data_IF_101934755316
#
_entry.id   IF_101934755316
#
_cell.length_a   1.000
_cell.length_b   1.000
_cell.length_c   1.000
_cell.angle_alpha   90.00
_cell.angle_beta   90.00
_cell.angle_gamma   90.00
#
_symmetry.space_group_name_H-M   'P 1'
#
loop_
_entity.id
_entity.type
_entity.pdbx_description
1 polymer ?
#
# COMPACT_ATOMS: atom_id res chain seq x y z
N UNK A 1 14.26 -7.46 -6.55
CA UNK A 1 13.28 -7.03 -6.37
C UNK A 1 12.40 -7.30 -5.50
N UNK A 2 11.18 -6.46 -4.95
CA UNK A 2 10.43 -6.29 -3.74
C UNK A 2 9.16 -6.64 -3.98
N UNK A 3 8.36 -7.04 -3.12
CA UNK A 3 6.95 -7.40 -3.06
C UNK A 3 6.39 -5.80 -3.33
N UNK A 4 5.53 -5.74 -4.45
CA UNK A 4 4.88 -4.86 -4.94
C UNK A 4 3.62 -4.42 -4.23
N UNK A 5 3.13 -4.91 -3.25
CA UNK A 5 1.60 -5.79 -2.85
C UNK A 5 1.17 -6.87 -3.12
N UNK A 6 0.37 -7.40 -2.24
CA UNK A 6 -0.21 -8.57 -1.61
C UNK A 6 -1.62 -8.37 -1.69
N UNK A 7 -2.54 -9.12 -2.30
CA UNK A 7 -4.13 -9.15 -1.90
C UNK A 7 -4.14 -10.59 -1.62
N UNK A 8 -5.67 -10.35 -0.45
CA UNK A 8 -6.63 -10.86 -0.39
C UNK A 8 -7.63 -11.60 -1.15
N UNK A 9 -7.54 -12.97 -1.81
CA UNK A 9 -8.68 -13.17 -2.67
C UNK A 9 -9.27 -14.51 -1.77
N UNK A 10 -10.66 -13.68 -2.20
CA UNK A 10 -11.87 -14.79 -1.92
C UNK A 10 -13.07 -14.36 -2.30
N UNK A 11 -13.53 -15.65 -2.72
CA UNK A 11 -15.07 -15.50 -3.78
C UNK A 11 -15.99 -14.01 -3.90
N UNK A 12 -15.89 -13.52 -2.63
CA UNK A 12 -16.81 -12.16 -2.63
C UNK A 12 -15.98 -11.45 -2.37
N UNK A 13 -15.10 -11.04 -2.05
CA UNK A 13 -14.05 -9.97 -1.50
C UNK A 13 -13.09 -9.72 -1.79
N UNK A 14 -12.19 -9.12 -2.73
CA UNK A 14 -10.41 -8.43 -2.60
C UNK A 14 -10.28 -7.34 -1.43
N UNK A 15 -9.19 -7.53 -0.81
CA UNK A 15 -8.73 -6.22 -0.20
C UNK A 15 -7.70 -6.60 -0.21
N UNK A 16 -6.15 -5.78 -0.04
CA UNK A 16 -4.65 -5.71 -0.04
C UNK A 16 -4.73 -6.38 1.13
N UNK A 17 -3.37 -6.66 1.55
CA UNK A 17 -3.00 -7.83 2.17
C UNK A 17 -2.80 -7.09 3.79
N UNK A 18 -2.03 -5.30 3.28
CA UNK A 18 -2.24 -4.08 4.70
C UNK A 18 -3.47 -4.26 5.33
N UNK A 19 -4.82 -4.35 4.85
CA UNK A 19 -6.34 -3.90 5.04
C UNK A 19 -6.54 -5.11 5.98
N UNK A 20 -6.38 -5.85 5.18
CA UNK A 20 -7.18 -7.48 5.87
C UNK A 20 -6.26 -7.93 7.04
N UNK A 21 -4.75 -7.84 7.14
CA UNK A 21 -4.27 -7.46 8.41
C UNK A 21 -4.66 -6.80 9.49
N UNK A 22 -5.35 -5.34 9.41
CA UNK A 22 -5.64 -4.47 10.03
C UNK A 22 -7.00 -4.16 9.73
N UNK A 23 -8.06 -4.97 9.60
CA UNK A 23 -9.31 -4.56 9.67
C UNK A 23 -9.88 -3.78 10.14
N UNK A 24 -9.40 -4.47 11.69
CA UNK A 24 -10.29 -3.51 12.64
C UNK A 24 -10.13 -2.59 13.08
N UNK A 25 -9.09 -1.74 12.47
CA UNK A 25 -8.23 0.04 12.22
C UNK A 25 -9.22 0.62 11.31
N UNK A 26 -9.06 -0.33 10.02
CA UNK A 26 -9.29 0.38 8.40
C UNK A 26 -10.61 0.15 8.19
N UNK A 27 -11.51 -0.51 8.73
CA UNK A 27 -13.21 -0.76 8.51
C UNK A 27 -14.16 0.30 8.70
N UNK A 28 -13.69 1.24 9.19
CA UNK A 28 -14.07 2.84 10.24
C UNK A 28 -13.61 3.54 9.18
N UNK A 29 -12.64 3.20 8.22
CA UNK A 29 -12.18 4.69 7.36
C UNK A 29 -13.36 4.50 5.84
N UNK A 30 -14.13 5.32 6.18
CA UNK A 30 -15.34 5.12 5.03
C UNK A 30 -15.52 6.38 3.80
N UNK A 31 -14.04 6.39 3.32
CA UNK A 31 -13.90 7.12 2.04
C UNK A 31 -14.86 6.74 0.92
N UNK A 32 -15.97 7.32 0.34
CA UNK A 32 -16.50 6.76 -0.88
C UNK A 32 -16.05 7.48 -2.45
N UNK A 33 -16.11 6.73 -3.31
CA UNK A 33 -15.85 7.80 -4.71
C UNK A 33 -14.54 7.04 -5.44
N UNK A 34 -13.69 7.65 -5.93
CA UNK A 34 -12.75 7.12 -6.72
C UNK A 34 -11.62 6.99 -6.07
N UNK A 35 -11.02 6.31 -6.89
CA UNK A 35 -9.34 5.95 -6.17
C UNK A 35 -8.78 6.78 -6.01
N UNK A 36 -8.50 8.24 -6.82
CA UNK A 36 -8.10 9.92 -6.75
C UNK A 36 -8.57 10.74 -5.64
N UNK A 37 -10.34 9.98 -5.36
CA UNK A 37 -10.37 11.00 -4.16
C UNK A 37 -10.19 10.94 -3.18
N UNK A 38 -10.17 9.22 -3.01
CA UNK A 38 -9.37 8.45 -1.39
C UNK A 38 -7.93 8.47 -1.32
N UNK A 39 -7.13 8.86 -2.12
CA UNK A 39 -5.85 9.16 -1.90
C UNK A 39 -5.76 10.47 -2.01
N UNK A 40 -6.39 11.75 -2.40
CA UNK A 40 -6.72 12.95 -2.04
C UNK A 40 -6.72 13.26 -0.27
N UNK A 41 -7.71 12.69 0.08
CA UNK A 41 -8.66 12.00 1.65
C UNK A 41 -7.15 11.65 2.44
N UNK A 42 -6.43 10.82 1.93
CA UNK A 42 -5.41 10.39 2.36
C UNK A 42 -4.15 11.48 2.82
N UNK A 43 -3.98 12.08 1.68
CA UNK A 43 -2.78 13.00 1.27
C UNK A 43 -3.29 14.41 2.43
N UNK A 44 -4.49 14.64 2.09
CA UNK A 44 -5.12 15.81 3.41
C UNK A 44 -4.53 15.54 4.77
N UNK A 45 -5.13 14.22 5.25
CA UNK A 45 -4.39 13.84 6.42
C UNK A 45 -3.26 13.50 6.88
N UNK A 46 -2.31 13.12 5.94
CA UNK A 46 -1.29 13.15 6.02
C UNK A 46 -0.05 14.39 6.20
N UNK A 47 -0.70 15.24 5.63
CA UNK A 47 -0.24 16.88 4.86
C UNK A 47 -0.52 17.56 6.46
N UNK A 48 -1.29 17.18 7.21
CA UNK A 48 -1.74 17.80 8.57
C UNK A 48 -0.60 17.24 9.80
N UNK A 49 -0.26 15.52 9.34
CA UNK A 49 0.70 15.02 9.91
C UNK A 49 1.93 15.29 10.09
N UNK A 50 2.92 15.43 8.51
CA UNK A 50 3.63 16.03 8.27
C UNK A 50 3.64 16.50 6.73
N UNK A 51 3.47 17.46 6.52
CA UNK A 51 3.63 18.32 5.01
C UNK A 51 4.53 17.42 3.91
N UNK A 52 5.85 17.60 4.91
CA UNK A 52 6.93 17.25 3.75
C UNK A 52 7.26 15.81 3.42
N UNK A 53 6.23 14.67 4.27
CA UNK A 53 6.18 13.37 3.42
C UNK A 53 5.08 13.23 2.96
N UNK A 54 3.78 14.20 3.15
CA UNK A 54 2.66 14.28 2.05
C UNK A 54 3.24 14.69 1.25
N UNK A 55 3.63 15.94 0.68
CA UNK A 55 4.60 16.38 -0.43
C UNK A 55 5.03 15.28 -1.21
N UNK A 56 6.23 14.72 -0.57
CA UNK A 56 7.06 13.69 -1.33
C UNK A 56 5.80 12.38 -2.03
N UNK A 57 5.35 11.93 -1.11
CA UNK A 57 4.41 10.70 -1.40
C UNK A 57 2.98 11.62 -2.30
N UNK A 58 2.46 12.19 -2.37
CA UNK A 58 1.66 12.61 -3.35
C UNK A 58 2.38 13.08 -4.63
N UNK A 59 3.79 13.69 -4.88
CA UNK A 59 4.47 13.74 -6.27
C UNK A 59 4.81 12.14 -6.64
N UNK A 60 5.14 10.97 -5.73
CA UNK A 60 5.74 9.90 -6.52
C UNK A 60 4.75 9.00 -6.91
N UNK A 61 3.35 9.45 -6.28
CA UNK A 61 1.98 8.51 -6.26
C UNK A 61 1.21 8.89 -7.64
N UNK A 62 1.75 10.33 -8.14
CA UNK A 62 0.62 10.95 -9.07
C UNK A 62 1.69 10.20 -10.86
N UNK A 63 3.37 9.85 -10.44
CA UNK A 63 3.97 9.35 -11.42
C UNK A 63 3.66 7.56 -11.00
N UNK A 64 2.57 7.07 -10.76
CA UNK A 64 2.43 5.30 -10.39
C UNK A 64 2.30 4.92 -11.47
N UNK A 65 0.71 5.50 -11.84
CA UNK A 65 0.26 4.93 -12.96
C UNK A 65 1.24 5.12 -14.29
N UNK A 66 1.84 5.85 -14.69
CA UNK A 66 3.01 6.27 -15.45
C UNK A 66 4.17 4.96 -15.94
N UNK A 67 4.48 4.98 -14.33
CA UNK A 67 5.34 3.81 -13.93
C UNK A 67 5.26 2.50 -13.81
N UNK A 68 4.10 2.19 -14.73
CA UNK A 68 3.07 1.01 -13.94
C UNK A 68 2.83 -0.02 -15.37
N UNK A 69 3.23 -1.17 -15.77
CA UNK A 69 3.15 -1.80 -16.96
C UNK A 69 1.74 -2.56 -15.87
N UNK A 70 0.44 -3.04 -16.82
CA UNK A 70 -0.34 -3.71 -16.54
C UNK A 70 0.13 -5.32 -17.09
N UNK A 71 -0.35 -5.87 -16.84
CA UNK A 71 -0.18 -7.21 -17.13
C UNK A 71 -1.56 -7.68 -17.25
N UNK A 72 -2.61 -8.79 -18.16
CA UNK A 72 -3.31 -9.23 -18.32
C UNK A 72 -3.08 -11.05 -18.54
N UNK A 73 -4.01 -11.50 -18.21
CA UNK A 73 -3.42 -13.04 -18.17
C UNK A 73 -2.49 -13.68 -18.00
N UNK A 74 -1.94 -12.94 -16.98
CA UNK A 74 -0.85 -13.82 -15.89
C UNK A 74 -1.11 -13.80 -14.17
N UNK A 75 -0.13 -14.82 -13.63
CA UNK A 75 0.02 -15.22 -12.41
C UNK A 75 1.32 -14.16 -11.69
N UNK A 76 1.46 -13.01 -11.01
CA UNK A 76 2.76 -12.74 -10.51
C UNK A 76 3.27 -13.71 -9.96
N UNK A 77 4.78 -13.85 -9.90
CA UNK A 77 5.66 -14.89 -8.76
C UNK A 77 5.52 -14.19 -7.68
N UNK A 78 5.21 -14.96 -6.73
CA UNK A 78 5.38 -14.65 -5.35
C UNK A 78 6.58 -14.11 -4.61
N UNK A 79 6.83 -12.87 -4.33
CA UNK A 79 7.97 -12.39 -4.09
C UNK A 79 8.04 -12.96 -2.09
N UNK A 80 8.97 -13.50 -1.34
CA UNK A 80 8.69 -13.63 -0.43
C UNK A 80 9.38 -13.09 1.10
N UNK A 81 8.55 -11.75 0.42
CA UNK A 81 9.45 -10.68 1.56
C UNK A 81 8.28 -9.55 1.96
N UNK A 82 6.81 -10.35 1.99
CA UNK A 82 5.91 -10.02 2.65
C UNK A 82 5.78 -10.29 4.10
N UNK A 83 6.54 -11.43 4.39
CA UNK A 83 6.63 -12.26 5.74
C UNK A 83 5.26 -12.22 6.58
N UNK A 84 4.42 -12.05 5.79
CA UNK A 84 2.86 -12.32 6.64
C UNK A 84 2.93 -13.85 7.24
N UNK A 85 1.56 -13.68 8.46
CA UNK A 85 2.29 -14.89 9.71
C UNK A 85 1.04 -15.60 9.40
N UNK A 86 0.00 -15.19 8.46
CA UNK A 86 -1.04 -15.95 8.74
C UNK A 86 -2.08 -16.81 6.79
N UNK A 87 -2.28 -17.51 6.43
CA UNK A 87 -3.38 -17.91 5.53
C UNK A 87 -4.50 -17.67 6.00
N UNK A 88 -5.54 -17.13 4.95
CA UNK A 88 -6.85 -17.06 5.26
C UNK A 88 -7.11 -18.56 5.25
N UNK A 89 -8.30 -18.55 6.61
CA UNK A 89 -9.36 -19.94 7.19
C UNK A 89 -10.24 -20.48 5.99
N UNK A 90 -10.59 -19.62 5.15
CA UNK A 90 -11.90 -19.69 4.20
C UNK A 90 -11.44 -20.31 3.12
N UNK A 91 -12.14 -20.94 3.00
CA UNK A 91 -11.94 -22.22 1.62
C UNK A 91 -12.03 -21.59 0.61
N UNK A 92 -11.11 -21.24 -0.88
CA UNK A 92 -11.34 -20.77 -1.80
C UNK A 92 -10.70 -19.49 -1.14
N UNK A 93 -10.04 -19.00 0.00
CA UNK A 93 -8.94 -17.61 0.07
C UNK A 93 -8.24 -17.85 -0.28
N UNK A 94 -7.22 -16.87 -0.56
CA UNK A 94 -5.86 -16.78 -0.97
C UNK A 94 -5.37 -15.65 -1.11
N UNK A 95 -3.98 -15.73 -0.14
CA UNK A 95 -2.70 -14.52 -0.61
C UNK A 95 -2.42 -14.72 -2.13
N UNK A 96 -2.33 -13.65 -2.72
CA UNK A 96 -1.78 -13.97 -4.11
C UNK A 96 -0.94 -12.49 -4.41
N UNK A 97 0.14 -12.39 -5.17
CA UNK A 97 0.57 -11.43 -5.37
C UNK A 97 -0.24 -10.23 -6.33
N UNK A 98 -0.16 -9.26 -6.42
CA UNK A 98 -1.26 -7.74 -7.47
C UNK A 98 -0.01 -7.38 -8.26
N UNK A 99 1.14 -6.86 -7.36
CA UNK A 99 2.30 -5.99 -7.51
C UNK A 99 3.69 -6.86 -7.71
N UNK A 100 4.58 -6.15 -8.77
CA UNK A 100 6.01 -6.41 -8.12
C UNK A 100 6.65 -5.11 -9.12
N UNK A 101 7.61 -4.72 -7.61
CA UNK A 101 8.47 -4.04 -7.91
C UNK A 101 9.91 -4.24 -8.38
N UNK A 102 10.57 -3.87 -10.00
CA UNK A 102 11.95 -4.01 -10.22
C UNK A 102 12.94 -3.45 -9.75
N UNK A 103 13.88 -4.02 -9.66
CA UNK A 103 15.20 -3.33 -8.82
C UNK A 103 15.38 -2.57 -9.85
N UNK A 104 15.86 -2.45 -11.11
CA UNK A 104 15.97 -1.76 -12.37
C UNK A 104 14.94 -1.39 -13.09
N UNK A 105 14.71 -0.52 -14.12
CA UNK A 105 13.93 -0.48 -14.67
C UNK A 105 13.62 -1.13 -15.89
N UNK A 106 12.71 -1.68 -16.76
CA UNK A 106 12.53 -2.75 -17.69
C UNK A 106 12.95 -1.66 -18.83
N UNK A 107 12.89 -2.22 -20.06
CA UNK A 107 12.83 -1.58 -21.70
C UNK A 107 12.14 -0.17 -21.74
N UNK A 108 11.14 -0.81 -21.45
CA UNK A 108 10.28 0.54 -21.34
C UNK A 108 10.24 1.51 -20.16
N UNK A 109 10.78 1.43 -19.64
CA UNK A 109 11.30 2.29 -18.36
C UNK A 109 10.36 2.12 -17.30
N UNK A 110 9.29 1.03 -17.56
CA UNK A 110 8.29 1.02 -16.28
C UNK A 110 9.12 0.25 -14.74
N UNK A 111 8.25 0.91 -13.76
CA UNK A 111 9.30 0.05 -12.82
C UNK A 111 7.88 -0.69 -12.03
N UNK A 112 7.10 -0.74 -11.81
CA UNK A 112 6.10 -2.01 -11.46
C UNK A 112 5.05 -2.59 -12.38
N UNK A 113 4.99 -3.59 -11.92
CA UNK A 113 4.02 -4.47 -12.93
C UNK A 113 3.22 -5.28 -11.99
N UNK A 114 1.87 -5.00 -12.76
CA UNK A 114 0.62 -5.13 -11.82
C UNK A 114 -0.31 -5.87 -12.36
N UNK A 115 -0.88 -6.56 -12.13
CA UNK A 115 -1.94 -7.72 -12.38
C UNK A 115 -3.36 -7.28 -12.54
N UNK A 116 -3.55 -6.80 -13.65
CA UNK A 116 -4.70 -6.05 -14.79
C UNK A 116 -5.89 -6.90 -14.12
N UNK A 117 -5.99 -8.14 -13.73
CA UNK A 117 -7.10 -8.49 -13.48
C UNK A 117 -7.80 -8.78 -12.05
N UNK A 118 -6.46 -9.25 -11.10
CA UNK A 118 -6.56 -8.77 -9.37
C UNK A 118 -6.75 -6.66 -9.37
N UNK A 119 -6.07 -5.96 -10.28
CA UNK A 119 -6.35 -4.61 -10.34
C UNK A 119 -7.88 -3.68 -10.16
N UNK A 120 -8.62 -5.20 -11.27
CA UNK A 120 -9.75 -4.66 -11.70
C UNK A 120 -10.82 -5.01 -10.51
N UNK A 121 -10.35 -6.10 -9.93
CA UNK A 121 -11.08 -6.60 -8.76
C UNK A 121 -11.14 -5.43 -7.23
N UNK A 122 -9.99 -4.76 -7.42
CA UNK A 122 -9.69 -4.08 -6.29
C UNK A 122 -11.01 -2.94 -5.98
N UNK A 123 -11.63 -2.51 -4.98
CA UNK A 123 -12.19 -1.26 -5.03
C UNK A 123 -11.62 0.11 -4.76
N UNK A 124 -11.75 1.01 -4.95
CA UNK A 124 -11.12 2.38 -5.24
C UNK A 124 -10.44 3.07 -4.00
N UNK A 125 -10.60 2.28 -2.49
CA UNK A 125 -10.11 2.34 -1.78
C UNK A 125 -8.77 1.18 -1.47
N UNK A 126 -8.80 -0.23 -2.34
CA UNK A 126 -8.06 -0.97 -2.45
C UNK A 126 -6.96 -0.53 -3.50
N UNK A 127 -7.26 -0.37 -4.61
CA UNK A 127 -6.35 0.42 -5.40
C UNK A 127 -5.51 1.81 -4.92
N UNK A 128 -6.16 2.88 -4.14
CA UNK A 128 -5.60 3.65 -3.62
C UNK A 128 -4.37 3.05 -2.55
N UNK A 129 -4.88 2.24 -1.65
CA UNK A 129 -4.28 1.54 -0.53
C UNK A 129 -2.72 0.73 -1.40
N UNK A 130 -3.33 0.04 -2.62
CA UNK A 130 -2.15 -0.92 -3.36
C UNK A 130 -0.72 0.68 -3.74
N UNK A 131 -1.23 1.72 -4.52
CA UNK A 131 -0.91 2.66 -4.70
C UNK A 131 0.64 3.42 -3.50
N UNK A 132 -0.48 3.56 -2.39
CA UNK A 132 -0.05 3.89 -1.15
C UNK A 132 1.00 3.14 -0.50
N UNK A 133 1.11 1.61 -0.36
CA UNK A 133 1.95 0.94 -0.48
C UNK A 133 3.14 0.80 -1.05
N UNK A 134 2.90 1.35 -2.25
CA UNK A 134 4.15 0.85 -3.32
C UNK A 134 5.41 2.54 -2.99
N UNK A 135 4.74 3.40 -2.70
CA UNK A 135 4.84 4.80 -2.43
C UNK A 135 5.76 4.66 -1.18
N UNK A 136 5.28 3.99 -0.12
CA UNK A 136 5.47 3.89 1.42
C UNK A 136 6.37 3.07 1.57
N UNK A 137 6.48 1.70 0.73
CA UNK A 137 7.80 0.51 0.49
C UNK A 137 8.96 1.14 0.19
N UNK A 138 8.55 1.95 -1.18
CA UNK A 138 9.83 2.31 -1.75
C UNK A 138 10.74 3.13 -1.12
N UNK A 139 10.14 4.36 -0.41
CA UNK A 139 10.74 5.02 0.72
C UNK A 139 11.22 4.38 1.74
N UNK A 140 10.75 3.67 2.08
CA UNK A 140 11.34 2.37 3.06
C UNK A 140 12.37 1.57 2.86
N UNK A 141 12.20 1.38 1.64
CA UNK A 141 13.53 0.08 1.04
C UNK A 141 14.68 1.16 0.77
N UNK A 142 14.37 2.39 0.02
CA UNK A 142 15.88 3.74 0.20
C UNK A 142 16.44 3.73 1.36
N UNK A 143 15.31 3.46 2.56
CA UNK A 143 16.15 3.94 4.02
C UNK A 143 16.44 2.56 4.79
N UNK A 144 16.83 1.47 3.82
CA UNK A 144 17.35 0.38 3.95
C UNK A 144 16.27 -1.02 4.67
N UNK A 145 15.41 -0.61 4.71
CA UNK A 145 14.29 -1.82 5.02
C UNK A 145 14.26 -3.11 3.92
N UNK A 146 14.31 -3.80 4.41
CA UNK A 146 14.13 -5.31 3.30
C UNK A 146 12.94 -6.37 3.06
N UNK A 147 12.14 -5.70 3.80
CA UNK A 147 10.62 -6.26 4.01
C UNK A 147 9.28 -5.56 4.08
N UNK A 148 7.74 -5.66 3.50
CA UNK A 148 6.80 -4.85 3.36
C UNK A 148 6.10 -4.80 4.53
N UNK A 149 6.27 -5.58 5.83
CA UNK A 149 5.86 -5.23 7.01
C UNK A 149 4.93 -3.85 7.62
N UNK A 150 6.16 -2.94 8.02
CA UNK A 150 6.46 -1.91 8.10
C UNK A 150 5.94 -1.07 6.96
N UNK A 151 5.47 -1.14 5.95
CA UNK A 151 5.09 -0.35 5.14
C UNK A 151 3.71 -0.76 5.21
N UNK A 152 3.32 -1.63 5.03
CA UNK A 152 1.90 -2.43 5.35
C UNK A 152 1.00 -1.53 6.52
N UNK A 153 2.03 -1.68 7.90
CA UNK A 153 1.50 -1.31 8.95
C UNK A 153 1.23 0.71 8.95
N UNK A 154 2.23 0.92 8.37
CA UNK A 154 2.13 2.76 7.87
C UNK A 154 1.08 2.79 7.40
N UNK A 155 0.69 1.98 6.11
CA UNK A 155 -0.54 2.11 5.11
C UNK A 155 -1.46 1.85 6.04
N UNK A 156 -1.94 0.98 6.58
CA UNK A 156 -3.05 1.04 7.18
C UNK A 156 -3.72 1.68 8.29
N UNK A 157 -2.51 2.32 8.75
CA UNK A 157 -2.44 3.68 9.83
C UNK A 157 -2.96 4.59 9.08
N UNK A 158 -2.55 5.25 7.64
CA UNK A 158 -2.92 6.38 6.67
C UNK A 158 -4.58 5.96 6.45
N UNK A 159 -4.59 4.69 6.19
CA UNK A 159 -5.98 4.40 5.91
C UNK A 159 -7.36 4.04 7.51
N UNK A 160 -6.78 4.45 8.51
CA UNK A 160 -7.35 4.49 9.81
C UNK A 160 -8.09 5.47 10.24
N UNK A 161 -9.11 5.46 11.11
CA UNK A 161 -10.42 6.51 11.42
C UNK A 161 -8.78 7.51 12.72
N UNK A 162 -8.23 6.32 12.63
CA UNK A 162 -7.45 7.17 13.76
C UNK A 162 -6.34 8.28 13.68
N UNK A 163 -6.01 8.32 12.27
CA UNK A 163 -5.49 9.33 11.25
C UNK A 163 -5.98 10.83 11.35
N UNK A 164 -7.32 10.29 11.70
CA UNK A 164 -8.20 11.36 11.33
C UNK A 164 -8.26 12.59 12.89
N UNK A 165 -8.38 11.89 14.16
CA UNK A 165 -8.08 12.37 15.48
C UNK A 165 -6.55 12.43 16.21
N UNK A 166 -5.13 12.49 15.67
CA UNK A 166 -3.88 11.68 15.88
C UNK A 166 -3.36 13.19 15.49
N UNK A 167 -2.76 13.89 16.37
CA UNK A 167 -1.57 15.37 16.20
C UNK A 167 -0.51 14.77 15.44
N UNK A 168 0.43 15.85 15.68
CA UNK A 168 1.51 15.40 14.60
C UNK A 168 2.32 14.80 15.81
N UNK A 169 2.33 15.00 17.10
CA UNK A 169 3.54 14.46 17.97
C UNK A 169 2.62 12.61 17.94
N UNK A 170 1.29 12.42 18.27
CA UNK A 170 0.90 11.04 18.22
C UNK A 170 1.38 10.70 17.14
N UNK A 171 1.20 11.13 15.61
CA UNK A 171 2.02 10.34 14.54
C UNK A 171 3.24 9.81 14.77
N UNK A 172 4.46 10.98 15.28
CA UNK A 172 5.58 11.05 15.29
C UNK A 172 5.76 9.89 16.13
N UNK A 173 5.14 9.84 17.21
CA UNK A 173 5.34 8.30 18.15
C UNK A 173 4.99 7.00 17.46
N UNK A 174 3.84 6.97 16.70
CA UNK A 174 3.46 5.72 15.97
C UNK A 174 4.81 5.53 14.87
N UNK A 175 5.43 6.74 14.13
CA UNK A 175 6.93 6.17 13.74
C UNK A 175 7.55 5.95 14.50
N UNK A 176 8.15 6.44 15.76
CA UNK A 176 9.32 5.88 16.53
C UNK A 176 8.64 4.46 16.52
N UNK A 177 7.94 4.24 17.22
CA UNK A 177 7.32 2.43 17.77
C UNK A 177 7.49 1.39 17.18
N UNK A 178 7.43 2.26 15.82
CA UNK A 178 7.45 1.02 14.65
C UNK A 178 8.62 1.43 14.15
N UNK A 179 9.55 1.97 14.89
CA UNK A 179 11.40 1.85 14.27
C UNK A 179 11.55 2.59 12.70
N UNK A 180 10.79 2.64 12.11
CA UNK A 180 10.49 3.69 10.52
C UNK A 180 11.63 4.41 10.82
N UNK A 181 12.79 4.60 9.99
CA UNK A 181 13.85 5.42 9.49
C UNK A 181 13.24 7.07 9.10
N UNK A 182 11.91 7.36 9.38
CA UNK A 182 11.75 7.97 8.72
C UNK A 182 11.95 9.60 9.79
N UNK A 183 12.32 10.51 9.19
CA UNK A 183 12.67 11.97 9.63
C UNK A 183 11.90 13.07 10.33
N UNK A 184 11.93 13.65 11.02
CA UNK A 184 10.70 15.12 10.73
C UNK A 184 11.31 16.20 10.29
#
# INVERSE_FOLDING_TARGET
>A
MGNGGDIVVCPKSQDILDFYENAGAVRAFKTEGTREKVLEEVFRNLERLSPRQAKQYKTRASEFMDDTEFKKDVALTDIKDSKHLFTPKEKDCSVQQIAIRRKEKGLEGKRFIVDETLWNQLSPRGQAGLIMHEVIYEHLYKLGEEDSVRARKLNAYLFSNKVFADSQDSYWRFITDLNLPIYR
#
